data_IF_815573411613
#
_entry.id   IF_815573411613
#
_cell.length_a   1.000
_cell.length_b   1.000
_cell.length_c   1.000
_cell.angle_alpha   90.00
_cell.angle_beta   90.00
_cell.angle_gamma   90.00
#
_symmetry.space_group_name_H-M   'P 1'
#
loop_
_entity.id
_entity.type
_entity.pdbx_description
1 polymer ?
#
# COMPACT_ATOMS: atom_id res chain seq x y z
N UNK A 1 -44.64 25.50 -27.37
CA UNK A 1 -43.06 25.29 -26.93
C UNK A 1 -42.59 25.19 -26.11
N UNK A 2 -42.92 25.77 -24.72
CA UNK A 2 -42.88 26.11 -23.28
C UNK A 2 -43.00 24.53 -22.37
N UNK A 3 -44.42 24.02 -22.71
CA UNK A 3 -44.78 22.63 -22.30
C UNK A 3 -43.91 21.66 -22.93
N UNK A 4 -43.19 21.30 -23.64
CA UNK A 4 -42.86 20.54 -24.72
C UNK A 4 -40.89 20.73 -23.45
N UNK A 5 -40.44 21.57 -23.87
CA UNK A 5 -39.24 22.05 -23.35
C UNK A 5 -39.05 21.48 -21.63
N UNK A 6 -40.16 21.94 -20.99
CA UNK A 6 -40.49 21.77 -19.48
C UNK A 6 -40.50 19.70 -19.73
N UNK A 7 -41.37 19.35 -20.36
CA UNK A 7 -41.21 17.98 -20.61
C UNK A 7 -39.98 17.18 -20.62
N UNK A 8 -38.77 17.68 -21.73
CA UNK A 8 -37.82 17.59 -22.15
C UNK A 8 -36.92 17.46 -20.74
N UNK A 9 -36.46 18.66 -20.34
CA UNK A 9 -36.11 18.64 -19.09
C UNK A 9 -36.29 18.25 -17.91
N UNK A 10 -37.52 17.84 -17.79
CA UNK A 10 -37.63 16.70 -16.57
C UNK A 10 -37.51 15.30 -16.89
N UNK A 11 -37.43 14.71 -18.23
CA UNK A 11 -37.19 13.44 -18.33
C UNK A 11 -35.76 13.64 -18.68
N UNK A 12 -35.28 14.88 -19.07
CA UNK A 12 -33.69 14.35 -18.64
C UNK A 12 -33.26 14.31 -17.08
N UNK A 13 -33.90 15.13 -16.60
CA UNK A 13 -33.47 14.78 -15.21
C UNK A 13 -33.61 13.44 -14.54
N UNK A 14 -34.86 13.03 -14.73
CA UNK A 14 -35.25 11.60 -14.78
C UNK A 14 -34.32 10.39 -14.80
N UNK A 15 -33.73 10.62 -16.24
CA UNK A 15 -32.79 9.72 -16.69
C UNK A 15 -31.23 9.82 -15.68
N UNK A 16 -30.98 11.19 -15.36
CA UNK A 16 -29.86 11.85 -14.80
C UNK A 16 -29.79 10.90 -13.36
N UNK A 17 -30.98 11.14 -12.50
CA UNK A 17 -31.35 10.34 -12.03
C UNK A 17 -31.56 8.98 -11.11
N UNK A 18 -31.71 7.86 -12.38
CA UNK A 18 -31.66 6.95 -12.79
C UNK A 18 -30.15 6.19 -12.45
N UNK A 19 -29.46 7.25 -13.42
CA UNK A 19 -27.79 7.19 -13.62
C UNK A 19 -27.38 7.11 -12.52
N UNK A 20 -27.86 8.19 -11.43
CA UNK A 20 -27.07 8.15 -10.52
C UNK A 20 -27.07 7.09 -9.24
N UNK A 21 -28.06 6.57 -9.08
CA UNK A 21 -29.18 5.66 -8.68
C UNK A 21 -27.71 4.62 -9.09
N UNK A 22 -28.01 4.07 -10.17
CA UNK A 22 -27.76 2.76 -10.79
C UNK A 22 -25.49 2.81 -10.36
N UNK A 23 -25.12 4.36 -10.28
CA UNK A 23 -23.89 4.30 -10.10
C UNK A 23 -23.69 4.11 -8.57
N UNK A 24 -24.57 4.85 -8.05
CA UNK A 24 -24.82 4.65 -6.35
C UNK A 24 -24.31 2.84 -5.81
N UNK A 25 -25.53 1.97 -6.96
CA UNK A 25 -25.73 0.62 -6.13
C UNK A 25 -24.57 -0.44 -7.06
N UNK A 26 -23.67 0.53 -7.47
CA UNK A 26 -22.35 -0.24 -8.40
C UNK A 26 -21.09 0.03 -7.98
N UNK A 27 -20.82 0.73 -6.47
CA UNK A 27 -20.07 1.53 -6.11
C UNK A 27 -19.22 0.54 -5.56
N UNK A 28 -19.67 -0.45 -4.84
CA UNK A 28 -19.00 -1.77 -4.12
C UNK A 28 -17.85 -2.77 -5.49
N UNK A 29 -18.63 -2.75 -6.63
CA UNK A 29 -18.17 -3.37 -7.56
C UNK A 29 -16.78 -2.53 -8.22
N UNK A 30 -17.47 -1.59 -8.22
CA UNK A 30 -16.50 -0.64 -9.15
C UNK A 30 -15.19 -0.10 -8.38
N UNK A 31 -15.39 -0.32 -7.08
CA UNK A 31 -14.06 -0.09 -5.98
C UNK A 31 -13.25 -1.66 -6.26
N UNK A 32 -13.96 -2.88 -5.89
CA UNK A 32 -13.19 -4.01 -6.02
C UNK A 32 -12.41 -4.24 -7.05
N UNK A 33 -13.19 -4.06 -8.68
CA UNK A 33 -12.19 -4.25 -9.63
C UNK A 33 -11.06 -2.99 -9.58
N UNK A 34 -11.55 -1.71 -9.17
CA UNK A 34 -10.65 -0.98 -9.35
C UNK A 34 -9.46 -1.09 -8.60
N UNK A 35 -9.63 -1.62 -7.12
CA UNK A 35 -8.31 -2.21 -6.34
C UNK A 35 -7.67 -3.52 -7.37
N UNK A 36 -8.81 -4.25 -7.57
CA UNK A 36 -7.86 -6.01 -8.16
C UNK A 36 -7.27 -5.58 -9.66
N UNK A 37 -7.80 -4.71 -10.41
CA UNK A 37 -7.29 -4.29 -11.81
C UNK A 37 -6.16 -3.30 -11.86
N UNK A 38 -6.40 -2.34 -11.06
CA UNK A 38 -5.11 -1.15 -11.36
C UNK A 38 -4.21 -1.88 -10.14
N UNK A 39 -4.76 -2.01 -8.90
CA UNK A 39 -3.13 -2.49 -8.15
C UNK A 39 -2.52 -3.57 -8.70
N UNK A 40 -2.49 -4.42 -9.20
CA UNK A 40 -1.25 -5.57 -9.97
C UNK A 40 -1.01 -4.67 -10.96
N UNK A 41 -1.00 -4.17 -11.77
CA UNK A 41 -0.28 -2.94 -12.81
C UNK A 41 0.73 -2.44 -11.96
N UNK A 42 0.56 -1.65 -11.02
CA UNK A 42 1.48 -0.87 -9.96
C UNK A 42 2.52 -1.53 -9.30
N UNK A 43 1.76 -2.68 -8.54
CA UNK A 43 2.91 -3.68 -7.92
C UNK A 43 3.61 -4.70 -8.38
N UNK A 44 2.81 -5.29 -9.29
CA UNK A 44 3.19 -6.05 -10.41
C UNK A 44 3.40 -7.75 -9.10
N UNK A 45 2.14 -8.19 -8.64
CA UNK A 45 1.72 -9.07 -7.71
C UNK A 45 0.17 -9.12 -7.88
N UNK A 46 -0.07 -9.98 -7.74
CA UNK A 46 -1.85 -10.69 -7.47
C UNK A 46 -2.07 -9.86 -5.95
N UNK A 47 -3.78 -9.63 -6.73
CA UNK A 47 -4.20 -8.51 -5.26
C UNK A 47 -5.85 -9.33 -5.34
N UNK A 48 -5.96 -9.88 -4.13
CA UNK A 48 -7.12 -10.21 -4.02
C UNK A 48 -7.76 -9.33 -2.72
N UNK A 49 -9.53 -9.49 -3.09
CA UNK A 49 -9.91 -8.57 -2.12
C UNK A 49 -11.51 -9.28 -2.54
N UNK A 50 -11.97 -9.93 -0.93
CA UNK A 50 -13.12 -10.52 -0.32
C UNK A 50 -14.40 -9.50 -0.77
N UNK A 51 -14.78 -8.67 -0.17
CA UNK A 51 -16.08 -7.74 0.45
C UNK A 51 -14.69 -5.72 0.04
N UNK A 52 -16.11 -5.27 -0.58
CA UNK A 52 -16.19 -3.77 -0.67
C UNK A 52 -17.67 -3.16 -0.26
N UNK A 53 -17.60 -2.80 0.72
CA UNK A 53 -18.95 -2.21 1.51
C UNK A 53 -19.21 -0.26 1.44
N UNK A 54 -19.63 0.39 0.67
CA UNK A 54 -19.57 1.60 0.49
C UNK A 54 -21.37 2.57 0.41
N UNK A 55 -21.13 3.39 1.21
CA UNK A 55 -22.33 4.24 1.71
C UNK A 55 -21.83 5.60 0.55
N UNK A 56 -22.57 5.25 -0.33
CA UNK A 56 -22.51 6.67 -1.19
C UNK A 56 -23.07 8.03 -0.76
N UNK A 57 -23.91 8.01 0.61
CA UNK A 57 -24.34 9.05 1.06
C UNK A 57 -23.47 9.52 2.07
N UNK A 58 -23.52 8.37 3.23
CA UNK A 58 -22.14 9.14 4.02
C UNK A 58 -20.86 8.88 3.61
N UNK A 59 -20.69 8.34 2.63
CA UNK A 59 -18.95 8.05 2.13
C UNK A 59 -18.05 7.18 3.10
N UNK A 60 -18.97 6.88 3.79
CA UNK A 60 -17.82 5.56 5.06
C UNK A 60 -18.10 4.52 4.17
N UNK A 61 -17.25 3.85 3.75
CA UNK A 61 -16.68 2.44 3.43
C UNK A 61 -15.77 0.98 4.65
N UNK A 62 -15.99 0.06 3.67
CA UNK A 62 -15.38 -0.82 4.65
C UNK A 62 -14.71 -2.27 3.19
N UNK A 63 -13.66 -2.43 3.89
CA UNK A 63 -13.08 -3.00 2.73
C UNK A 63 -12.65 -4.82 3.61
N UNK A 64 -12.65 -5.66 2.79
CA UNK A 64 -12.23 -6.92 3.68
C UNK A 64 -11.39 -7.91 2.77
N UNK A 65 -11.17 -8.94 3.81
CA UNK A 65 -9.99 -9.93 3.11
C UNK A 65 -9.20 -9.55 1.97
N UNK A 66 -8.61 -8.30 2.26
CA UNK A 66 -7.31 -7.46 0.97
C UNK A 66 -6.33 -8.75 1.32
N UNK A 67 -5.93 -9.50 0.22
CA UNK A 67 -4.76 -10.23 -0.02
C UNK A 67 -3.64 -10.18 -0.73
N UNK A 68 -2.59 -9.21 -0.97
CA UNK A 68 -1.23 -9.18 -1.78
C UNK A 68 -0.77 -10.07 -1.73
N UNK A 69 -0.28 -10.46 -2.88
CA UNK A 69 0.21 -11.65 -2.96
C UNK A 69 2.12 -11.17 -3.14
N UNK A 70 3.21 -11.98 -3.34
CA UNK A 70 3.97 -11.57 -3.81
C UNK A 70 4.54 -11.30 -5.28
N UNK A 71 5.69 -10.78 -6.03
CA UNK A 71 6.45 -10.42 -6.88
C UNK A 71 6.66 -12.00 -7.20
N UNK A 72 7.17 -12.25 -8.68
CA UNK A 72 8.08 -13.64 -8.99
C UNK A 72 9.45 -13.88 -8.08
N UNK A 73 9.82 -15.07 -8.00
CA UNK A 73 11.19 -14.99 -6.98
C UNK A 73 10.81 -15.35 -5.44
N UNK A 74 9.68 -15.09 -5.21
CA UNK A 74 9.32 -15.27 -3.82
C UNK A 74 8.58 -16.60 -3.36
N UNK A 75 8.26 -17.31 -2.21
CA UNK A 75 7.70 -18.30 -1.62
C UNK A 75 6.94 -18.36 -0.80
N UNK A 76 6.75 -16.98 0.00
CA UNK A 76 5.50 -16.94 0.99
C UNK A 76 4.31 -16.53 0.33
N UNK A 77 3.21 -17.08 1.04
CA UNK A 77 1.71 -17.31 0.24
C UNK A 77 1.69 -15.79 -0.02
N UNK A 78 2.21 -14.40 0.97
CA UNK A 78 1.13 -13.65 0.49
C UNK A 78 2.60 -12.78 1.21
N UNK A 79 2.60 -11.57 0.42
CA UNK A 79 3.00 -10.09 0.77
C UNK A 79 2.37 -9.27 2.13
N UNK A 80 1.01 -9.02 2.01
CA UNK A 80 0.19 -8.49 2.53
C UNK A 80 -0.75 -9.45 3.30
N UNK A 81 -1.41 -9.37 4.28
CA UNK A 81 -3.12 -9.53 4.52
C UNK A 81 -3.73 -9.01 5.27
N UNK A 82 -4.85 -8.63 5.30
CA UNK A 82 -5.53 -7.35 5.81
C UNK A 82 -6.97 -8.30 6.02
N UNK A 83 -7.54 -8.12 7.28
CA UNK A 83 -8.61 -8.95 7.69
C UNK A 83 -10.00 -7.61 6.98
N UNK A 84 -9.78 -6.32 7.70
CA UNK A 84 -10.65 -5.51 7.60
C UNK A 84 -10.14 -3.65 7.71
N UNK A 85 -10.35 -3.37 6.21
CA UNK A 85 -10.07 -1.34 6.48
C UNK A 85 -11.47 -0.74 6.72
N UNK A 86 -11.09 0.48 7.23
CA UNK A 86 -12.61 1.42 6.95
C UNK A 86 -11.71 2.51 6.30
N UNK A 87 -12.98 3.39 5.36
CA UNK A 87 -12.19 4.49 5.04
C UNK A 87 -13.46 5.42 4.58
N UNK A 88 -13.49 6.58 4.71
CA UNK A 88 -14.34 7.91 4.87
C UNK A 88 -14.19 9.03 3.88
N UNK A 89 -14.94 8.81 2.64
CA UNK A 89 -14.77 9.82 1.40
C UNK A 89 -15.86 11.18 2.03
N UNK A 90 -15.46 11.87 0.83
CA UNK A 90 -16.68 13.18 1.18
C UNK A 90 -17.11 12.75 -0.14
N UNK A 91 -18.77 12.54 -0.24
CA UNK A 91 -19.45 12.26 -1.33
C UNK A 91 -19.56 12.93 -1.98
N UNK A 92 -19.40 14.43 -2.01
CA UNK A 92 -19.54 15.60 -3.24
C UNK A 92 -18.72 15.88 -3.71
N UNK A 93 -17.27 15.02 -3.71
CA UNK A 93 -15.93 15.14 -4.26
C UNK A 93 -15.77 13.87 -5.08
N UNK A 94 -16.72 12.89 -4.92
CA UNK A 94 -16.77 11.94 -6.44
C UNK A 94 -17.13 12.26 -7.40
N UNK A 95 -17.70 13.24 -8.04
CA UNK A 95 -18.71 14.09 -9.45
C UNK A 95 -17.26 14.97 -9.29
N UNK A 96 -16.27 15.54 -8.56
CA UNK A 96 -15.50 16.02 -9.25
C UNK A 96 -14.03 15.40 -9.81
N UNK A 97 -12.87 16.58 -10.09
CA UNK A 97 -11.59 15.71 -10.60
C UNK A 97 -10.56 15.64 -9.65
N UNK A 98 -11.26 15.89 -7.99
CA UNK A 98 -10.09 15.98 -7.25
C UNK A 98 -11.25 15.01 -6.11
N UNK A 99 -11.09 13.82 -5.82
CA UNK A 99 -11.53 12.76 -4.73
C UNK A 99 -11.08 13.24 -3.23
N UNK A 100 -11.34 13.55 -2.48
CA UNK A 100 -11.36 13.76 -1.16
C UNK A 100 -11.44 12.19 -0.25
N UNK A 101 -10.67 11.70 0.12
CA UNK A 101 -10.69 10.64 1.53
C UNK A 101 -10.46 11.13 3.24
N UNK A 102 -11.25 11.05 3.45
CA UNK A 102 -10.87 12.10 4.54
C UNK A 102 -10.05 10.85 5.63
N UNK A 103 -10.30 9.51 5.71
CA UNK A 103 -9.42 8.37 6.32
C UNK A 103 -9.37 7.20 5.65
N UNK A 104 -8.32 6.49 5.77
CA UNK A 104 -8.32 5.65 5.59
C UNK A 104 -7.52 4.76 7.09
N UNK A 105 -8.14 3.63 7.69
CA UNK A 105 -7.49 3.09 8.51
C UNK A 105 -7.53 1.24 8.33
N UNK A 106 -6.68 0.95 8.58
CA UNK A 106 -6.38 -0.31 8.59
C UNK A 106 -5.79 -0.59 9.83
N UNK A 107 -6.42 -1.80 10.51
CA UNK A 107 -6.35 -2.31 11.94
C UNK A 107 -5.71 -4.20 11.78
N UNK A 108 -4.38 -4.25 12.30
CA UNK A 108 -4.34 -5.87 12.35
C UNK A 108 -3.45 -6.24 11.21
N UNK A 109 -2.74 -5.42 10.55
CA UNK A 109 -2.28 -6.24 8.86
C UNK A 109 -0.97 -6.86 9.35
N UNK A 110 -0.70 -7.94 8.84
CA UNK A 110 0.11 -9.02 8.73
C UNK A 110 1.05 -8.91 7.19
N UNK A 111 2.30 -8.20 7.42
CA UNK A 111 2.96 -7.58 6.25
C UNK A 111 4.24 -9.13 6.77
N UNK A 112 4.42 -9.98 5.70
CA UNK A 112 5.47 -10.83 5.52
C UNK A 112 6.28 -10.14 4.95
N UNK A 113 8.11 -10.42 5.41
CA UNK A 113 9.42 -9.63 4.87
C UNK A 113 9.78 -11.09 4.59
N UNK A 114 9.85 -11.46 3.28
CA UNK A 114 10.65 -12.46 2.64
C UNK A 114 12.01 -11.47 2.37
N UNK A 115 12.98 -12.15 3.27
CA UNK A 115 14.65 -11.47 2.39
C UNK A 115 15.11 -12.80 1.78
N UNK A 116 15.89 -12.61 0.71
CA UNK A 116 16.40 -13.13 0.19
C UNK A 116 17.88 -12.78 0.13
N UNK A 117 19.19 -13.46 -0.98
CA UNK A 117 20.22 -12.68 -1.43
C UNK A 117 20.22 -11.56 -2.43
N UNK A 118 19.10 -11.40 -3.10
CA UNK A 118 18.65 -11.05 -4.36
C UNK A 118 17.86 -9.70 -3.47
N UNK A 119 17.47 -9.36 -2.62
CA UNK A 119 16.50 -8.56 -1.95
C UNK A 119 15.49 -9.22 -1.29
N UNK A 120 14.32 -8.53 -1.11
CA UNK A 120 13.55 -8.89 -0.26
C UNK A 120 11.77 -8.46 -1.18
N UNK A 121 10.94 -9.29 -1.05
CA UNK A 121 9.59 -9.37 -1.71
C UNK A 121 9.23 -7.70 -1.11
N UNK A 122 8.82 -7.19 -0.49
CA UNK A 122 8.62 -5.72 0.02
C UNK A 122 9.39 -4.38 -0.78
N UNK A 123 10.52 -5.02 -1.05
CA UNK A 123 12.08 -4.26 -2.24
C UNK A 123 11.18 -4.04 -3.34
N UNK A 124 11.09 -5.27 -3.95
CA UNK A 124 10.60 -5.71 -5.00
C UNK A 124 9.22 -5.35 -5.49
N UNK A 125 8.33 -5.07 -4.24
CA UNK A 125 6.96 -4.48 -4.57
C UNK A 125 6.93 -2.69 -4.81
N UNK A 126 8.19 -2.33 -4.14
CA UNK A 126 8.67 -0.71 -3.94
C UNK A 126 9.39 -0.31 -5.38
N UNK A 127 9.95 -1.28 -5.61
CA UNK A 127 11.10 -0.81 -6.93
C UNK A 127 9.60 -1.24 -8.61
N UNK A 128 8.92 -1.96 -8.42
CA UNK A 128 7.55 -1.82 -9.29
C UNK A 128 6.46 -0.56 -9.13
N UNK A 129 6.56 -0.33 -8.08
CA UNK A 129 5.88 1.11 -8.04
C UNK A 129 6.30 2.24 -8.36
N UNK A 130 7.82 2.36 -7.66
CA UNK A 130 8.53 3.43 -8.70
C UNK A 130 8.74 3.70 -10.10
N UNK A 131 8.96 2.34 -10.78
CA UNK A 131 9.20 2.08 -11.95
C UNK A 131 7.73 2.74 -12.56
N UNK A 132 6.39 2.06 -11.73
CA UNK A 132 5.30 2.64 -12.38
C UNK A 132 5.11 4.28 -12.24
N UNK A 133 5.57 5.22 -11.41
CA UNK A 133 5.18 6.35 -10.76
C UNK A 133 5.91 6.91 -12.07
N UNK A 134 7.40 6.49 -11.95
CA UNK A 134 8.13 7.64 -13.02
C UNK A 134 7.67 6.96 -14.75
N UNK A 135 6.99 6.08 -15.19
CA UNK A 135 6.67 5.56 -16.09
C UNK A 135 5.68 6.58 -16.51
N UNK A 136 4.64 7.23 -15.36
CA UNK A 136 3.59 7.61 -15.43
C UNK A 136 3.93 9.44 -15.75
N UNK A 137 5.64 9.61 -15.06
CA UNK A 137 5.53 11.05 -14.98
C UNK A 137 6.26 11.51 -16.18
N UNK A 138 6.79 10.41 -17.18
CA UNK A 138 7.18 10.44 -18.60
C UNK A 138 8.93 10.81 -18.70
N UNK A 139 9.89 11.01 -19.09
CA UNK A 139 11.34 11.66 -19.36
C UNK A 139 10.72 13.14 -19.11
N UNK A 140 11.66 13.19 -17.78
CA UNK A 140 11.51 15.14 -17.86
C UNK A 140 12.62 15.37 -18.69
N UNK A 141 11.66 15.89 -19.92
CA UNK A 141 12.55 16.70 -20.87
C UNK A 141 13.65 18.12 -20.14
N UNK A 142 14.51 18.16 -20.53
CA UNK A 142 15.66 19.62 -20.35
C UNK A 142 14.65 20.75 -20.89
N UNK A 143 14.13 20.63 -21.71
CA UNK A 143 13.18 21.81 -22.05
C UNK A 143 11.91 22.36 -21.64
N UNK A 144 11.70 22.81 -20.65
CA UNK A 144 10.29 23.03 -19.72
C UNK A 144 9.72 23.64 -20.36
N UNK A 145 9.13 22.62 -21.80
CA UNK A 145 7.94 22.90 -22.47
C UNK A 145 7.24 22.15 -23.13
N UNK A 146 5.93 21.03 -21.89
CA UNK A 146 4.70 20.20 -22.33
C UNK A 146 4.46 20.17 -20.98
N UNK A 147 3.45 20.53 -20.80
CA UNK A 147 2.01 19.90 -20.49
C UNK A 147 1.93 18.47 -20.24
N UNK A 148 2.43 18.63 -18.30
CA UNK A 148 1.86 16.68 -17.76
C UNK A 148 0.93 16.60 -18.76
N UNK A 149 1.12 15.51 -19.53
CA UNK A 149 -0.26 14.56 -19.89
C UNK A 149 -0.29 13.95 -18.74
N UNK A 150 -1.72 14.73 -18.02
CA UNK A 150 -2.35 14.18 -16.54
C UNK A 150 -2.47 12.40 -17.31
N UNK A 151 -1.85 11.78 -16.66
CA UNK A 151 -2.61 10.50 -16.84
C UNK A 151 -4.55 9.94 -16.71
N UNK A 152 -4.87 10.22 -17.50
CA UNK A 152 -6.25 10.29 -17.37
C UNK A 152 -6.40 9.53 -16.17
N UNK A 153 -7.00 9.80 -15.04
CA UNK A 153 -7.00 9.68 -13.93
C UNK A 153 -7.47 10.56 -12.31
N UNK A 154 -8.51 10.27 -11.95
CA UNK A 154 -9.13 11.03 -10.48
C UNK A 154 -8.00 11.84 -10.00
N UNK A 155 -7.93 12.24 -9.27
CA UNK A 155 -6.62 13.01 -8.49
C UNK A 155 -7.76 12.64 -7.20
N UNK A 156 -6.59 12.04 -5.97
CA UNK A 156 -6.59 12.28 -4.69
C UNK A 156 -6.56 13.51 -3.71
N UNK A 157 -7.26 13.65 -2.22
CA UNK A 157 -6.37 14.10 -1.56
C UNK A 157 -6.79 13.48 -0.42
N UNK A 158 -5.69 12.81 0.35
CA UNK A 158 -5.91 11.27 1.65
C UNK A 158 -5.66 12.53 2.85
N UNK A 159 -6.66 12.74 3.83
CA UNK A 159 -6.17 13.43 4.78
C UNK A 159 -5.90 12.76 5.91
N UNK A 160 -6.28 11.59 6.04
CA UNK A 160 -5.56 11.12 6.86
C UNK A 160 -5.32 9.03 6.51
N UNK A 161 -4.30 8.85 7.01
CA UNK A 161 -4.00 7.38 7.18
C UNK A 161 -3.46 6.48 7.87
N UNK A 162 -4.33 5.55 8.42
CA UNK A 162 -3.59 5.29 10.23
C UNK A 162 -3.53 3.45 9.56
N UNK A 163 -2.47 3.01 10.04
CA UNK A 163 -2.16 1.41 10.31
C UNK A 163 -1.68 1.11 11.55
N UNK A 164 -2.57 0.64 12.40
CA UNK A 164 -2.20 0.08 13.67
C UNK A 164 -2.58 -1.26 13.34
N UNK A 165 -1.56 -1.91 15.13
CA UNK A 165 -1.83 -3.04 15.41
C UNK A 165 -1.27 -4.12 14.27
N UNK A 166 -0.47 -3.77 13.41
CA UNK A 166 0.27 -4.35 12.49
C UNK A 166 1.27 -5.34 13.23
N UNK A 167 1.91 -6.71 12.42
CA UNK A 167 2.74 -7.59 12.53
C UNK A 167 3.54 -7.85 11.27
N UNK A 168 4.93 -7.94 11.24
CA UNK A 168 5.57 -8.20 10.31
C UNK A 168 6.06 -9.94 10.69
N UNK A 169 5.84 -10.96 9.73
CA UNK A 169 6.16 -11.91 9.59
C UNK A 169 7.13 -12.27 9.00
N UNK A 170 8.80 -12.33 9.50
CA UNK A 170 9.88 -12.36 9.00
C UNK A 170 10.15 -14.22 8.50
N UNK A 171 10.43 -13.94 6.98
CA UNK A 171 10.53 -15.18 6.58
C UNK A 171 12.02 -15.19 5.33
N UNK A 172 13.36 -16.03 6.35
CA UNK A 172 14.83 -15.66 5.46
C UNK A 172 15.32 -16.74 5.30
N UNK A 173 15.37 -17.05 4.50
CA UNK A 173 16.11 -18.34 3.62
C UNK A 173 17.09 -18.89 3.99
N UNK A 174 18.00 -17.38 4.65
CA UNK A 174 19.50 -18.08 5.36
C UNK A 174 19.55 -17.77 6.45
N UNK A 175 17.88 -17.96 7.16
CA UNK A 175 17.71 -18.85 8.70
C UNK A 175 17.63 -20.09 8.76
N UNK A 176 17.66 -20.74 7.93
CA UNK A 176 17.16 -22.19 7.15
C UNK A 176 15.69 -22.06 7.45
N UNK A 177 15.17 -21.49 7.04
CA UNK A 177 13.59 -21.32 7.15
C UNK A 177 12.94 -20.70 8.30
N UNK A 178 13.39 -20.66 9.20
CA UNK A 178 12.68 -19.72 10.67
C UNK A 178 12.16 -18.50 10.23
N UNK A 179 11.19 -18.62 10.83
CA UNK A 179 9.88 -17.49 10.97
C UNK A 179 10.02 -16.86 12.43
N UNK A 180 9.62 -15.67 12.52
CA UNK A 180 9.63 -14.62 13.39
C UNK A 180 8.68 -13.87 12.86
N UNK A 181 7.90 -13.27 14.41
CA UNK A 181 6.79 -12.45 14.28
C UNK A 181 7.32 -11.26 15.20
N UNK A 182 6.88 -10.20 14.43
CA UNK A 182 7.43 -8.91 15.27
C UNK A 182 6.77 -7.48 15.25
N UNK A 183 6.33 -7.07 16.31
CA UNK A 183 5.12 -6.07 16.68
C UNK A 183 5.65 -5.06 15.27
N UNK A 184 4.67 -4.70 14.40
CA UNK A 184 5.09 -3.12 13.57
C UNK A 184 4.67 -1.94 14.51
N UNK A 185 5.23 -0.90 14.77
CA UNK A 185 4.76 0.19 15.44
C UNK A 185 3.65 0.75 14.31
N UNK A 186 2.84 1.88 15.15
CA UNK A 186 2.30 2.54 14.11
C UNK A 186 2.49 3.63 13.26
N UNK A 187 1.69 3.44 12.13
CA UNK A 187 1.65 4.22 10.91
C UNK A 187 1.20 5.44 10.46
N UNK A 188 1.05 6.46 11.05
CA UNK A 188 0.23 7.48 10.50
C UNK A 188 0.80 8.24 9.12
N UNK A 189 -0.04 8.54 8.35
CA UNK A 189 0.45 9.75 7.45
C UNK A 189 -1.01 10.53 7.19
N UNK A 190 -0.57 11.92 7.18
CA UNK A 190 -1.50 13.04 6.91
C UNK A 190 -1.41 13.73 5.76
N UNK A 191 -2.12 14.55 5.39
CA UNK A 191 -2.55 15.85 4.23
C UNK A 191 -1.80 15.55 3.02
N UNK A 192 -1.77 14.04 2.40
CA UNK A 192 -1.45 13.84 1.12
C UNK A 192 -2.64 14.59 -0.06
N UNK A 193 -1.57 15.36 -1.06
CA UNK A 193 -2.20 16.32 -2.01
C UNK A 193 -3.26 17.00 -1.42
N UNK A 194 -3.01 17.53 -0.54
CA UNK A 194 -4.26 18.62 -0.09
C UNK A 194 -4.10 20.28 -0.91
N UNK A 195 -3.30 19.97 -1.86
CA UNK A 195 -3.04 21.25 -2.81
C UNK A 195 -3.86 21.32 -4.16
N UNK A 196 -4.20 21.42 -4.68
CA UNK A 196 -4.95 22.06 -5.82
C UNK A 196 -4.47 21.39 -7.00
N UNK A 197 -3.22 20.95 -7.26
CA UNK A 197 -3.30 19.81 -7.98
C UNK A 197 -3.22 18.12 -7.72
N UNK A 198 -3.74 18.02 -6.26
CA UNK A 198 -3.94 16.61 -5.85
C UNK A 198 -2.92 15.67 -5.70
N UNK A 199 -3.09 14.57 -5.40
CA UNK A 199 -1.89 13.23 -5.64
C UNK A 199 -2.57 12.24 -6.39
N UNK A 200 -1.84 11.44 -7.20
CA UNK A 200 -2.46 10.40 -7.74
C UNK A 200 -2.08 9.13 -6.36
N UNK A 201 -3.43 7.88 -7.13
CA UNK A 201 -3.57 6.97 -6.80
C UNK A 201 -2.19 6.02 -6.51
N UNK A 202 -1.23 6.27 -7.77
CA UNK A 202 -0.20 5.39 -7.74
C UNK A 202 1.43 6.17 -6.58
N UNK A 203 0.79 7.93 -6.20
CA UNK A 203 1.99 8.56 -5.65
C UNK A 203 1.45 8.36 -4.07
N UNK A 204 0.10 8.13 -3.67
CA UNK A 204 -0.37 7.46 -2.62
C UNK A 204 -0.03 5.87 -2.21
N UNK A 205 -0.01 5.05 -2.97
CA UNK A 205 0.55 3.70 -2.83
C UNK A 205 2.53 3.70 -2.06
N UNK A 206 2.67 4.31 -3.63
CA UNK A 206 4.64 5.22 -2.74
C UNK A 206 4.76 5.44 -1.63
N UNK A 207 4.16 6.41 -1.53
CA UNK A 207 4.08 7.10 0.12
C UNK A 207 3.86 6.20 1.13
N UNK A 208 2.54 5.67 0.91
CA UNK A 208 2.50 4.64 2.68
C UNK A 208 3.43 3.60 2.11
N UNK A 209 3.83 2.23 1.22
CA UNK A 209 4.75 1.33 0.94
C UNK A 209 6.33 2.07 1.25
N UNK A 210 6.58 3.22 1.27
CA UNK A 210 7.82 3.49 1.63
C UNK A 210 7.86 3.73 2.96
N UNK A 211 6.84 4.04 3.61
CA UNK A 211 7.02 4.42 5.27
C UNK A 211 6.53 2.69 5.65
N UNK A 212 5.78 2.10 5.20
CA UNK A 212 6.03 0.77 5.73
C UNK A 212 6.55 -0.23 5.38
N UNK A 213 7.81 0.00 4.71
CA UNK A 213 9.44 -0.22 3.83
C UNK A 213 10.01 0.08 5.46
N UNK A 214 9.67 1.43 5.56
CA UNK A 214 11.11 2.46 6.51
C UNK A 214 10.58 1.45 8.04
N UNK A 215 9.65 1.54 8.59
CA UNK A 215 9.67 0.88 9.19
C UNK A 215 9.59 -0.76 9.64
N UNK A 216 9.36 -1.31 8.69
CA UNK A 216 9.43 -2.88 8.77
C UNK A 216 11.40 -3.57 8.71
N UNK A 217 11.74 -2.26 8.18
CA UNK A 217 12.99 -2.26 8.10
C UNK A 217 13.75 -1.75 9.50
N UNK A 218 12.97 -1.11 10.46
CA UNK A 218 13.81 -0.71 11.69
C UNK A 218 13.33 -1.47 12.61
N UNK A 219 11.93 -2.11 12.39
CA UNK A 219 12.02 -3.16 13.36
C UNK A 219 11.99 -4.82 12.97
N UNK A 220 12.76 -5.24 11.51
CA UNK A 220 13.45 -6.08 11.87
C UNK A 220 15.36 -6.29 12.06
N UNK A 221 15.75 -4.96 11.60
CA UNK A 221 17.05 -5.06 12.22
C UNK A 221 17.25 -4.85 13.64
N UNK A 222 16.14 -3.92 13.94
CA UNK A 222 16.42 -4.12 16.14
C UNK A 222 16.16 -5.02 16.13
N UNK A 223 15.03 -6.35 15.71
CA UNK A 223 14.99 -7.58 16.14
C UNK A 223 15.97 -8.96 16.01
N UNK A 224 17.02 -8.23 14.73
CA UNK A 224 17.93 -9.17 14.22
C UNK A 224 19.11 -8.27 14.96
N UNK A 225 19.37 -7.33 15.61
CA UNK A 225 20.50 -6.93 16.29
C UNK A 225 20.19 -7.10 17.85
N UNK A 226 19.15 -7.25 18.28
CA UNK A 226 18.62 -7.96 20.10
C UNK A 226 19.22 -9.39 19.98
N UNK A 227 18.92 -10.04 18.36
CA UNK A 227 18.97 -11.77 19.26
C UNK A 227 20.36 -11.89 18.78
N UNK A 228 21.54 -11.10 17.79
CA UNK A 228 23.08 -10.77 17.75
C UNK A 228 23.42 -10.57 19.02
N UNK A 229 22.95 -9.61 19.67
CA UNK A 229 23.56 -9.53 21.29
C UNK A 229 23.05 -10.72 22.12
N UNK A 230 22.02 -10.69 22.03
CA UNK A 230 21.68 -12.07 23.10
C UNK A 230 22.53 -13.65 22.96
N UNK A 231 23.27 -13.80 21.36
CA UNK A 231 23.92 -14.84 20.84
C UNK A 231 25.67 -14.27 21.78
N UNK A 232 25.77 -13.03 21.30
CA UNK A 232 27.31 -13.05 21.71
C UNK A 232 27.37 -12.52 23.53
N UNK A 233 26.19 -12.59 24.01
CA UNK A 233 26.53 -11.84 25.21
C UNK A 233 26.16 -14.04 25.91
N UNK A 234 25.47 -14.79 25.23
CA UNK A 234 25.77 -15.83 25.76
C UNK A 234 26.75 -16.49 24.99
N UNK A 235 27.63 -16.25 24.27
CA UNK A 235 28.60 -16.80 23.83
C UNK A 235 29.80 -16.52 24.79
N UNK A 236 30.01 -14.77 25.51
CA UNK A 236 31.11 -14.31 26.13
C UNK A 236 30.54 -15.23 27.71
N UNK A 237 29.62 -15.59 28.16
CA UNK A 237 29.60 -16.88 29.00
C UNK A 237 29.68 -17.93 28.87
N UNK A 238 30.39 -18.61 27.84
CA UNK A 238 30.27 -19.95 27.75
C UNK A 238 31.87 -19.81 27.12
N UNK A 239 32.77 -18.86 26.62
CA UNK A 239 34.09 -18.91 26.60
C UNK A 239 34.87 -18.59 24.84
N UNK A 240 35.33 -18.36 24.51
CA UNK A 240 36.15 -17.68 23.28
C UNK A 240 35.40 -18.39 22.10
N UNK A 241 36.08 -19.43 22.05
CA UNK A 241 35.43 -20.36 20.99
C UNK A 241 34.30 -19.71 20.11
N UNK A 242 32.95 -19.43 20.52
CA UNK A 242 31.98 -19.43 20.33
C UNK A 242 32.11 -18.43 19.31
N UNK A 243 32.94 -16.78 20.09
CA UNK A 243 32.81 -15.35 19.48
C UNK A 243 32.84 -15.64 17.77
N UNK A 244 33.56 -16.44 17.13
CA UNK A 244 34.14 -16.31 16.10
C UNK A 244 33.00 -16.42 14.82
N UNK A 245 32.14 -17.95 15.67
CA UNK A 245 31.25 -18.03 14.98
C UNK A 245 29.80 -17.21 14.82
N UNK A 246 29.56 -16.72 16.08
CA UNK A 246 28.56 -15.48 15.91
C UNK A 246 29.21 -14.50 15.29
N UNK A 247 30.34 -13.72 15.19
CA UNK A 247 30.86 -12.54 13.88
C UNK A 247 30.20 -13.04 12.71
N UNK A 248 30.46 -14.14 12.50
CA UNK A 248 30.50 -14.71 10.92
C UNK A 248 28.66 -14.49 10.58
N UNK A 249 27.58 -15.03 11.44
CA UNK A 249 26.60 -14.65 11.52
C UNK A 249 26.11 -12.70 11.24
N UNK A 250 26.43 -12.31 12.27
CA UNK A 250 26.40 -10.88 12.72
C UNK A 250 27.06 -9.89 11.31
N UNK A 251 28.11 -10.70 10.64
CA UNK A 251 28.58 -9.74 9.09
C UNK A 251 27.75 -10.22 8.10
N UNK A 252 26.99 -11.46 8.01
CA UNK A 252 26.18 -11.98 7.06
C UNK A 252 24.84 -11.33 6.74
N UNK A 253 24.29 -11.02 8.20
CA UNK A 253 23.61 -9.99 8.65
C UNK A 253 23.64 -8.60 7.81
N UNK A 254 24.68 -8.26 8.50
CA UNK A 254 24.85 -7.31 8.00
C UNK A 254 25.17 -6.30 6.25
N UNK A 255 25.90 -7.19 5.73
CA UNK A 255 25.89 -7.55 4.44
C UNK A 255 24.44 -7.22 3.55
N UNK A 256 23.93 -8.04 3.82
CA UNK A 256 22.20 -8.19 3.59
C UNK A 256 21.95 -6.42 3.60
N UNK A 257 22.23 -5.49 4.59
CA UNK A 257 21.27 -4.34 4.66
C UNK A 257 22.07 -3.26 4.04
N UNK A 258 23.38 -3.89 3.96
CA UNK A 258 24.33 -2.79 3.15
C UNK A 258 24.28 -2.55 1.70
N UNK A 259 23.78 -3.38 0.78
CA UNK A 259 23.76 -3.98 -0.49
C UNK A 259 22.63 -2.68 -0.74
N UNK A 260 22.08 -1.79 -0.14
CA UNK A 260 21.30 -0.93 -0.69
C UNK A 260 21.71 -0.02 -1.31
#
# INVERSE_FOLDING_TARGET
>A
MKSTLVKIIAGLAVVAVIAVVALMLSLNTIVKNGVTSFGPEVIKAPIQLDGVSISAFSGGGEIRGLVIGNPEGFKTPSAVKLGTASLQVKPMSLLGDKIVVQSIKADGAEITFEGSLSGSNLGKIQENVDAYVAALLGPADKDGKTEKKSAPGKKLQVDEIIISNAKINLSMTVLGGKSATIPLPDIKLTDLGKGEQGVTPAEVIKVVLKEVMTKTTAAVSGFLSGAGKAIMDGAKSVGGAATDAAKGVTKGIGDLFKKK
#
